data_IF_462034227508
#
_entry.id   IF_462034227508
#
_cell.length_a   1.000
_cell.length_b   1.000
_cell.length_c   1.000
_cell.angle_alpha   90.00
_cell.angle_beta   90.00
_cell.angle_gamma   90.00
#
_symmetry.space_group_name_H-M   'P 1'
#
loop_
_entity.id
_entity.type
_entity.pdbx_description
1 polymer ?
#
# COMPACT_ATOMS: atom_id res chain seq x y z
N UNK A 1 33.56 4.54 39.79
CA UNK A 1 33.97 4.64 38.15
C UNK A 1 32.47 3.51 37.81
N UNK A 2 31.46 4.27 36.89
CA UNK A 2 30.49 4.47 36.43
C UNK A 2 30.88 3.27 34.93
N UNK A 3 30.45 2.61 34.40
CA UNK A 3 30.86 2.29 33.12
C UNK A 3 29.62 2.72 32.36
N UNK A 4 30.18 4.46 31.44
CA UNK A 4 29.93 4.69 30.37
C UNK A 4 30.30 3.91 29.55
N UNK A 5 29.12 3.70 28.39
CA UNK A 5 29.38 2.94 27.34
C UNK A 5 28.80 0.97 27.63
N UNK A 6 27.92 0.69 28.36
CA UNK A 6 27.27 -0.35 28.70
C UNK A 6 26.00 -0.05 28.32
N UNK A 7 25.06 -0.41 27.08
CA UNK A 7 23.64 -0.42 26.64
C UNK A 7 22.71 -1.45 28.21
N UNK A 8 22.04 -0.30 29.24
CA UNK A 8 21.16 -0.99 30.14
C UNK A 8 19.47 -1.67 29.09
N UNK A 9 19.06 -1.90 30.09
CA UNK A 9 17.65 -1.94 29.47
C UNK A 9 17.09 -0.08 29.68
N UNK A 10 17.16 0.63 30.13
CA UNK A 10 17.07 1.60 30.44
C UNK A 10 17.63 2.82 29.38
N UNK A 11 18.41 2.20 28.78
CA UNK A 11 19.01 3.13 27.39
C UNK A 11 19.10 2.46 26.32
N UNK A 12 18.56 1.20 26.44
CA UNK A 12 18.24 0.61 24.54
C UNK A 12 16.98 1.65 24.05
N UNK A 13 17.77 1.79 22.87
CA UNK A 13 16.44 2.61 22.31
C UNK A 13 14.96 1.63 22.29
N UNK A 14 14.08 2.16 21.73
CA UNK A 14 12.69 1.43 21.46
C UNK A 14 12.85 0.09 20.38
N UNK A 15 12.49 -1.02 20.46
CA UNK A 15 12.57 -1.68 19.89
C UNK A 15 11.87 -1.64 18.35
N UNK A 16 10.45 -0.70 18.76
CA UNK A 16 9.98 -0.29 17.59
C UNK A 16 9.84 1.00 17.02
N UNK A 17 11.06 1.21 16.44
CA UNK A 17 10.95 2.85 15.98
C UNK A 17 10.66 2.39 13.88
N UNK A 18 10.42 3.02 13.59
CA UNK A 18 9.70 3.06 12.43
C UNK A 18 11.42 2.94 11.62
N UNK A 19 10.71 3.01 9.99
CA UNK A 19 11.84 3.12 8.71
C UNK A 19 12.48 4.09 8.79
N UNK A 20 13.45 4.77 9.16
CA UNK A 20 14.40 6.18 8.42
C UNK A 20 14.45 5.61 7.37
N UNK A 21 13.39 6.17 6.23
CA UNK A 21 13.22 5.93 5.03
C UNK A 21 13.32 7.54 4.16
N UNK A 22 14.28 7.93 3.53
CA UNK A 22 14.46 9.11 2.77
C UNK A 22 13.29 9.53 2.10
N UNK A 23 12.92 11.06 2.51
CA UNK A 23 11.49 11.16 1.34
C UNK A 23 11.51 11.26 0.45
N UNK A 24 11.10 10.82 -0.67
CA UNK A 24 11.25 11.22 -1.80
C UNK A 24 11.10 12.22 -2.16
N UNK A 25 11.89 12.96 -3.13
CA UNK A 25 12.33 14.37 -4.30
C UNK A 25 10.85 15.39 -4.25
N UNK A 26 9.64 13.97 -4.97
CA UNK A 26 8.69 14.80 -5.07
C UNK A 26 7.43 14.56 -4.45
N UNK A 27 7.51 13.94 -3.37
CA UNK A 27 6.29 13.68 -2.29
C UNK A 27 5.24 13.25 -2.55
N UNK A 28 5.29 11.75 -3.23
CA UNK A 28 3.92 11.57 -3.54
C UNK A 28 3.92 10.65 -2.23
N UNK A 29 2.83 10.90 -1.84
CA UNK A 29 2.48 10.28 -0.10
C UNK A 29 2.38 8.24 0.05
N UNK A 30 2.18 8.05 -1.45
CA UNK A 30 2.08 6.52 -1.72
C UNK A 30 3.23 5.66 -1.43
N UNK A 31 4.49 6.26 -1.69
CA UNK A 31 5.46 5.59 -1.87
C UNK A 31 6.53 6.17 -0.91
N UNK A 32 5.80 6.98 0.10
CA UNK A 32 6.31 7.49 1.34
C UNK A 32 6.08 6.82 2.71
N UNK A 33 5.29 5.36 2.80
CA UNK A 33 4.58 4.71 3.72
C UNK A 33 5.46 4.03 4.42
N UNK A 34 5.85 4.74 5.75
CA UNK A 34 6.71 4.43 6.96
C UNK A 34 6.35 2.74 7.40
N UNK A 35 6.84 2.01 6.86
CA UNK A 35 6.24 0.43 7.24
C UNK A 35 7.80 -0.33 7.38
N UNK A 36 8.36 -0.43 8.69
CA UNK A 36 9.48 -1.53 8.42
C UNK A 36 9.11 -2.99 8.71
N UNK A 37 9.41 -3.72 7.60
CA UNK A 37 9.07 -5.46 7.36
C UNK A 37 10.19 -5.95 8.27
N UNK A 38 9.34 -6.69 9.23
CA UNK A 38 9.93 -8.03 9.63
C UNK A 38 10.19 -9.49 9.44
N UNK A 39 11.18 -9.90 9.48
CA UNK A 39 11.50 -11.23 9.24
C UNK A 39 11.90 -12.22 7.68
N UNK A 40 11.47 -13.00 7.31
CA UNK A 40 12.18 -13.77 6.35
C UNK A 40 11.49 -12.70 5.11
N UNK A 41 11.75 -12.80 4.39
CA UNK A 41 11.28 -12.23 3.12
C UNK A 41 10.49 -13.51 1.60
N UNK A 42 9.84 -13.23 1.74
CA UNK A 42 9.17 -14.49 0.55
C UNK A 42 8.34 -13.81 -0.58
N UNK A 43 9.29 -14.24 -1.68
CA UNK A 43 8.86 -13.63 -2.79
C UNK A 43 7.60 -14.89 -3.38
N UNK A 44 6.78 -14.09 -4.07
CA UNK A 44 5.26 -14.53 -4.59
C UNK A 44 5.41 -14.17 -5.47
N UNK A 45 4.46 -14.37 -6.74
CA UNK A 45 3.84 -14.16 -7.98
C UNK A 45 2.46 -13.90 -7.58
N UNK A 46 2.04 -12.63 -8.07
CA UNK A 46 0.45 -12.21 -8.07
C UNK A 46 -0.16 -13.03 -8.93
N UNK A 47 -1.17 -13.52 -8.69
CA UNK A 47 -2.29 -14.14 -9.67
C UNK A 47 -3.13 -12.88 -10.52
N UNK A 48 -3.15 -13.17 -11.78
CA UNK A 48 -3.49 -11.85 -12.63
C UNK A 48 -4.54 -11.24 -12.40
N UNK A 49 -5.63 -11.94 -11.71
CA UNK A 49 -7.31 -11.19 -10.79
C UNK A 49 -6.95 -10.32 -9.94
N UNK A 50 -5.87 -10.58 -8.61
CA UNK A 50 -5.35 -10.20 -7.56
C UNK A 50 -4.38 -8.88 -8.21
N UNK A 51 -3.28 -8.81 -9.02
CA UNK A 51 -2.54 -8.07 -9.39
C UNK A 51 -3.35 -6.94 -10.36
N UNK A 52 -4.27 -7.06 -10.91
CA UNK A 52 -4.79 -5.71 -11.63
C UNK A 52 -5.98 -5.25 -10.79
N UNK A 53 -6.50 -6.09 -9.63
CA UNK A 53 -6.90 -5.65 -8.37
C UNK A 53 -6.25 -4.56 -7.73
N UNK A 54 -5.25 -4.96 -7.40
CA UNK A 54 -4.09 -4.75 -6.50
C UNK A 54 -3.83 -3.51 -7.16
N UNK A 55 -3.04 -3.19 -8.55
CA UNK A 55 -2.80 -2.33 -9.25
C UNK A 55 -3.63 -1.01 -9.38
N UNK A 56 -5.11 -1.25 -9.70
CA UNK A 56 -5.90 -0.38 -9.31
C UNK A 56 -6.04 0.12 -7.82
N UNK A 57 -5.90 -0.45 -6.85
CA UNK A 57 -6.00 -0.14 -5.39
C UNK A 57 -5.29 1.07 -5.19
N UNK A 58 -4.13 0.44 -5.67
CA UNK A 58 -2.83 1.69 -5.48
C UNK A 58 -3.09 2.76 -6.11
N UNK A 59 -3.61 2.72 -6.81
CA UNK A 59 -3.98 4.05 -8.05
C UNK A 59 -5.42 4.51 -7.46
N UNK A 60 -6.26 3.98 -7.37
CA UNK A 60 -7.28 4.97 -6.65
C UNK A 60 -7.02 5.37 -5.30
N UNK A 61 -6.42 4.95 -4.32
CA UNK A 61 -6.23 5.76 -3.36
C UNK A 61 -5.00 6.73 -3.26
N UNK A 62 -4.36 6.92 -4.36
CA UNK A 62 -3.56 8.01 -4.65
C UNK A 62 -4.05 9.32 -5.21
N UNK A 63 -4.00 10.02 -4.75
CA UNK A 63 -4.78 11.46 -4.31
C UNK A 63 -3.99 12.20 -5.62
N UNK A 64 -2.92 12.35 -5.65
CA UNK A 64 -2.01 13.26 -6.29
C UNK A 64 -2.60 13.06 -7.92
N UNK A 65 -2.81 11.65 -8.38
CA UNK A 65 -3.24 11.30 -9.76
C UNK A 65 -4.77 11.32 -9.71
N UNK A 66 -5.66 12.29 -9.37
CA UNK A 66 -7.30 12.53 -8.90
C UNK A 66 -7.75 13.12 -10.25
N UNK A 67 -7.03 13.83 -10.78
CA UNK A 67 -6.74 14.51 -12.32
C UNK A 67 -7.46 13.61 -13.19
N UNK A 68 -6.30 12.85 -13.33
CA UNK A 68 -6.15 11.71 -14.30
C UNK A 68 -7.68 10.76 -14.26
N UNK A 69 -7.82 10.49 -12.99
CA UNK A 69 -8.60 9.66 -12.37
C UNK A 69 -10.42 10.12 -13.30
N UNK A 70 -10.32 11.92 -13.15
CA UNK A 70 -11.59 12.57 -13.31
C UNK A 70 -11.02 12.67 -15.10
N UNK A 71 -9.91 12.33 -15.58
CA UNK A 71 -10.39 12.72 -17.41
C UNK A 71 -10.56 11.46 -17.67
N UNK A 72 -9.83 10.57 -17.29
CA UNK A 72 -10.55 8.70 -17.85
C UNK A 72 -11.84 8.66 -17.59
N UNK A 73 -12.57 9.20 -16.37
CA UNK A 73 -14.07 9.01 -16.10
C UNK A 73 -14.71 9.41 -16.79
N UNK A 74 -14.52 10.67 -17.28
CA UNK A 74 -15.10 11.32 -18.19
C UNK A 74 -15.36 10.88 -20.03
N UNK A 75 -14.06 10.63 -20.29
CA UNK A 75 -13.92 9.80 -21.65
C UNK A 75 -15.03 8.17 -21.50
N UNK A 76 -14.73 7.98 -20.11
CA UNK A 76 -15.34 6.40 -20.33
C UNK A 76 -17.29 6.65 -20.18
N UNK A 77 -17.42 7.47 -19.90
CA UNK A 77 -19.07 7.97 -19.81
C UNK A 77 -19.65 8.43 -21.41
N UNK A 78 -18.47 8.56 -22.36
CA UNK A 78 -18.92 9.02 -23.58
C UNK A 78 -19.14 7.98 -24.36
N UNK A 79 -17.98 7.21 -24.25
CA UNK A 79 -17.41 6.00 -24.80
C UNK A 79 -18.54 4.77 -24.37
N UNK A 80 -18.77 4.43 -23.18
CA UNK A 80 -19.79 3.41 -22.80
C UNK A 80 -20.54 3.62 -21.52
N UNK A 81 -21.45 4.22 -21.53
CA UNK A 81 -22.30 5.01 -20.36
C UNK A 81 -23.01 4.19 -19.96
N UNK A 82 -22.93 2.94 -20.45
CA UNK A 82 -24.46 1.87 -19.47
C UNK A 82 -23.14 0.94 -18.59
N UNK A 83 -21.66 1.11 -18.19
CA UNK A 83 -21.16 0.14 -17.33
C UNK A 83 -19.46 0.99 -17.31
N UNK A 84 -19.68 2.47 -17.08
CA UNK A 84 -18.65 3.50 -16.58
C UNK A 84 -17.98 3.24 -15.98
N UNK A 85 -18.29 2.71 -14.30
CA UNK A 85 -17.48 2.18 -13.01
C UNK A 85 -16.53 0.92 -13.47
N UNK A 86 -17.18 -0.06 -13.96
CA UNK A 86 -16.37 -1.13 -14.57
C UNK A 86 -15.92 -1.00 -15.79
N UNK A 87 -15.81 -0.69 -16.54
CA UNK A 87 -14.83 -0.17 -17.54
C UNK A 87 -13.62 1.03 -17.48
N UNK A 88 -13.67 1.80 -16.08
CA UNK A 88 -13.17 2.72 -15.90
C UNK A 88 -11.69 2.02 -15.02
N UNK A 89 -12.24 1.19 -13.99
CA UNK A 89 -11.65 0.63 -12.87
C UNK A 89 -10.84 -0.59 -14.17
N UNK A 90 -11.39 -0.74 -14.80
CA UNK A 90 -10.52 -2.28 -15.60
C UNK A 90 -9.20 -1.97 -16.94
N UNK A 91 -9.78 -0.85 -17.48
CA UNK A 91 -8.85 0.28 -18.32
C UNK A 91 -8.03 1.11 -18.07
N UNK A 92 -8.74 1.51 -16.76
CA UNK A 92 -7.41 2.96 -16.43
C UNK A 92 -6.00 2.99 -16.10
N UNK A 93 -5.48 1.62 -15.93
CA UNK A 93 -4.45 1.67 -14.99
C UNK A 93 -3.65 1.47 -16.94
N UNK A 94 -4.00 0.74 -17.82
CA UNK A 94 -3.50 0.66 -18.94
C UNK A 94 -3.44 2.06 -19.95
N UNK A 95 -4.44 2.86 -19.65
CA UNK A 95 -4.77 4.04 -20.17
C UNK A 95 -4.05 5.11 -19.64
N UNK A 96 -3.83 5.03 -17.89
CA UNK A 96 -3.04 5.88 -17.69
C UNK A 96 -1.75 6.10 -18.09
N UNK A 97 -1.01 4.35 -18.10
CA UNK A 97 0.75 4.59 -18.20
C UNK A 97 0.61 4.68 -19.51
N UNK A 98 -0.54 4.75 -20.41
CA UNK A 98 -0.33 4.89 -22.07
C UNK A 98 -0.06 6.60 -21.90
N UNK A 99 -0.83 7.14 -21.27
CA UNK A 99 -1.20 8.63 -21.34
C UNK A 99 0.35 9.50 -20.72
N UNK A 100 0.64 8.66 -19.86
CA UNK A 100 2.01 9.23 -19.17
C UNK A 100 3.03 9.35 -20.08
N UNK A 101 3.47 8.12 -20.58
CA UNK A 101 4.66 7.62 -21.27
C UNK A 101 4.38 8.59 -22.93
N UNK A 102 3.30 8.59 -23.40
CA UNK A 102 3.05 10.15 -24.26
C UNK A 102 3.29 11.76 -23.79
N UNK A 103 3.00 11.63 -22.85
CA UNK A 103 2.98 13.07 -21.95
C UNK A 103 4.95 13.19 -22.05
N UNK A 104 5.87 11.95 -21.68
CA UNK A 104 7.21 12.11 -21.32
C UNK A 104 8.09 12.33 -22.24
N UNK A 105 7.39 11.58 -23.56
CA UNK A 105 7.90 11.68 -24.80
C UNK A 105 7.89 13.30 -25.55
N UNK A 106 6.45 14.19 -24.97
CA UNK A 106 6.12 15.35 -25.52
C UNK A 106 7.07 16.49 -25.07
N UNK A 107 7.18 16.21 -23.60
CA UNK A 107 7.67 16.92 -22.40
C UNK A 107 8.09 16.59 -21.73
N UNK A 108 10.04 15.91 -21.78
CA UNK A 108 9.99 15.01 -20.26
C UNK A 108 10.08 15.41 -19.58
N UNK A 109 10.15 17.15 -19.36
CA UNK A 109 10.58 17.21 -17.93
C UNK A 109 9.11 17.43 -16.78
N UNK A 110 8.58 17.30 -17.35
CA UNK A 110 7.03 17.57 -17.23
C UNK A 110 6.45 16.44 -16.23
N UNK A 111 7.20 15.24 -16.44
CA UNK A 111 6.46 14.19 -15.83
C UNK A 111 7.77 13.64 -14.72
N UNK A 112 7.26 13.30 -13.67
CA UNK A 112 8.31 13.39 -12.42
C UNK A 112 8.70 12.05 -12.50
N UNK A 113 9.40 11.47 -11.75
CA UNK A 113 9.85 9.83 -11.70
C UNK A 113 8.68 9.26 -10.45
N UNK A 114 8.34 9.81 -9.84
CA UNK A 114 7.02 9.11 -8.55
C UNK A 114 5.85 9.01 -9.57
N UNK A 115 5.53 9.87 -10.27
CA UNK A 115 4.46 9.61 -11.50
C UNK A 115 4.65 8.48 -12.42
N UNK A 116 5.95 9.17 -13.07
CA UNK A 116 6.36 8.07 -14.13
C UNK A 116 6.10 6.39 -13.62
N UNK A 117 7.05 6.11 -12.14
CA UNK A 117 7.49 4.59 -11.62
C UNK A 117 5.58 4.44 -11.44
N UNK A 118 4.61 5.29 -10.65
CA UNK A 118 3.38 4.97 -10.62
C UNK A 118 2.62 4.24 -11.85
N UNK A 119 2.34 4.97 -12.82
CA UNK A 119 2.21 5.22 -13.83
C UNK A 119 2.88 3.33 -14.51
N UNK A 120 3.96 3.00 -14.77
CA UNK A 120 4.06 1.90 -15.05
C UNK A 120 3.54 0.85 -14.25
N UNK A 121 3.02 0.65 -13.03
CA UNK A 121 2.95 -0.05 -12.20
C UNK A 121 3.86 -1.02 -11.40
N UNK A 122 3.32 -1.77 -10.64
CA UNK A 122 4.16 -2.68 -9.77
C UNK A 122 4.47 -3.84 -10.69
N UNK A 123 5.84 -4.15 -10.15
CA UNK A 123 6.62 -5.73 -10.55
C UNK A 123 5.34 -6.70 -10.31
N UNK A 124 5.06 -7.87 -11.04
CA UNK A 124 4.52 -8.78 -10.69
C UNK A 124 4.74 -10.02 -9.97
N UNK A 125 5.66 -9.66 -9.49
CA UNK A 125 6.50 -11.01 -8.11
C UNK A 125 6.44 -9.45 -7.26
N UNK A 126 5.71 -9.84 -6.12
CA UNK A 126 5.58 -8.68 -5.13
C UNK A 126 6.74 -10.09 -3.57
N UNK A 127 7.39 -9.20 -2.36
CA UNK A 127 7.87 -9.59 -1.29
C UNK A 127 6.83 -9.72 -0.31
N UNK A 128 6.59 -10.97 0.52
CA UNK A 128 5.46 -10.80 1.60
C UNK A 128 6.46 -11.41 2.67
N UNK A 129 5.93 -10.79 3.85
CA UNK A 129 6.46 -10.44 5.19
C UNK A 129 5.23 -11.04 6.38
N UNK A 130 6.01 -11.61 7.19
CA UNK A 130 5.27 -11.94 8.71
C UNK A 130 5.23 -10.86 9.70
N UNK A 131 5.65 -9.93 9.76
CA UNK A 131 5.48 -8.98 10.50
C UNK A 131 6.00 -7.38 10.28
N UNK A 132 5.37 -6.39 10.50
CA UNK A 132 5.94 -4.87 10.51
C UNK A 132 5.92 -4.26 11.55
N UNK A 133 6.85 -2.98 11.73
CA UNK A 133 6.65 -1.91 12.57
C UNK A 133 5.90 -0.86 11.37
N UNK A 134 5.02 0.10 12.15
CA UNK A 134 4.27 1.16 11.52
C UNK A 134 3.82 1.79 12.85
N UNK A 135 4.29 3.55 12.73
CA UNK A 135 3.97 4.30 13.73
C UNK A 135 4.59 3.63 15.13
N UNK A 136 5.62 3.18 15.22
CA UNK A 136 6.30 2.66 16.29
C UNK A 136 5.31 1.15 16.96
N UNK A 137 4.34 0.88 16.03
CA UNK A 137 3.68 -0.32 16.55
C UNK A 137 4.00 -1.39 16.03
N UNK A 138 4.26 -2.71 16.84
CA UNK A 138 4.52 -4.17 15.75
C UNK A 138 2.97 -4.19 15.57
N UNK A 139 3.15 -5.16 14.07
CA UNK A 139 1.99 -6.16 13.61
C UNK A 139 2.45 -7.48 13.38
N UNK A 140 1.29 -8.11 13.18
CA UNK A 140 2.10 -9.55 13.12
C UNK A 140 1.11 -10.19 12.57
N UNK A 141 1.46 -10.72 11.22
CA UNK A 141 0.55 -11.76 10.71
C UNK A 141 -0.08 -12.72 11.68
N UNK A 142 -1.08 -13.12 11.23
CA UNK A 142 -1.93 -14.44 11.66
C UNK A 142 -1.85 -15.40 12.06
N UNK A 143 -0.86 -15.67 11.33
CA UNK A 143 -0.42 -17.30 11.25
C UNK A 143 1.37 -16.67 11.83
N UNK A 144 1.78 -15.63 12.11
CA UNK A 144 2.76 -16.01 12.89
C UNK A 144 2.63 -15.66 14.35
N UNK A 145 1.61 -14.78 14.58
CA UNK A 145 1.32 -15.01 16.37
C UNK A 145 0.74 -16.34 17.45
N UNK A 146 0.57 -17.40 16.23
CA UNK A 146 0.07 -18.56 16.94
C UNK A 146 1.29 -19.05 17.46
N UNK A 147 2.47 -18.60 16.95
CA UNK A 147 3.56 -19.10 17.35
C UNK A 147 4.21 -17.98 18.67
N UNK A 148 3.58 -17.26 18.99
CA UNK A 148 3.69 -15.86 19.97
C UNK A 148 3.17 -15.98 20.92
N UNK A 149 2.88 -15.79 22.31
CA UNK A 149 2.65 -15.42 23.77
C UNK A 149 1.76 -13.86 23.44
N UNK A 150 2.12 -13.02 22.51
CA UNK A 150 0.81 -12.05 22.19
C UNK A 150 0.31 -11.78 21.19
N UNK A 151 -0.93 -11.72 20.75
CA UNK A 151 -1.16 -11.20 19.98
C UNK A 151 -0.93 -9.77 19.23
N UNK A 152 -1.04 -10.09 17.89
CA UNK A 152 -0.07 -8.47 17.30
C UNK A 152 -1.05 -8.22 15.93
N UNK A 153 -2.09 -8.75 15.42
CA UNK A 153 -2.41 -9.30 14.24
C UNK A 153 -3.84 -8.42 13.84
N UNK A 154 -4.31 -7.91 14.98
CA UNK A 154 -5.84 -7.13 15.10
C UNK A 154 -5.21 -5.52 14.25
N UNK A 155 -6.13 -5.36 13.04
CA UNK A 155 -6.13 -3.75 13.10
C UNK A 155 -7.74 -3.14 13.23
N UNK A 156 -7.46 -1.73 13.64
CA UNK A 156 -8.72 -1.03 13.70
C UNK A 156 -9.01 0.02 13.06
N UNK A 157 -9.91 -0.27 11.89
CA UNK A 157 -10.11 0.82 10.52
C UNK A 157 -11.05 1.63 11.70
N UNK A 158 -10.93 2.80 11.89
CA UNK A 158 -11.65 3.60 12.65
C UNK A 158 -12.99 4.08 11.42
N UNK A 159 -14.44 3.99 11.83
CA UNK A 159 -15.23 4.80 10.75
C UNK A 159 -15.31 6.17 10.46
N UNK A 160 -15.24 6.48 9.44
CA UNK A 160 -15.79 7.78 9.08
C UNK A 160 -17.31 8.41 8.97
N UNK A 161 -17.99 9.61 8.64
CA UNK A 161 -19.60 9.77 8.48
C UNK A 161 -19.94 8.82 7.04
N UNK A 162 -19.00 8.78 5.85
CA UNK A 162 -19.24 7.49 5.18
C UNK A 162 -19.85 6.25 5.18
N UNK A 163 -19.25 6.02 6.41
CA UNK A 163 -19.56 4.61 7.29
C UNK A 163 -20.08 4.99 8.54
N UNK A 164 -20.92 5.70 8.17
CA UNK A 164 -21.86 6.17 9.64
C UNK A 164 -20.71 5.91 11.01
N UNK A 165 -19.77 6.31 11.06
CA UNK A 165 -19.00 5.82 12.31
C UNK A 165 -18.69 4.35 13.00
N UNK A 166 -19.45 3.82 11.87
CA UNK A 166 -18.75 2.36 12.70
C UNK A 166 -17.08 1.90 12.63
N UNK A 167 -17.13 1.48 13.41
CA UNK A 167 -15.10 0.63 13.73
C UNK A 167 -15.48 -0.50 12.88
N UNK A 168 -14.45 -0.92 12.30
CA UNK A 168 -14.18 -1.95 11.10
C UNK A 168 -12.77 -2.41 12.43
N UNK A 169 -12.76 -4.10 12.70
CA UNK A 169 -12.06 -4.74 13.22
C UNK A 169 -11.56 -6.01 12.20
N UNK A 170 -10.59 -5.81 11.85
CA UNK A 170 -9.37 -6.69 10.96
C UNK A 170 -8.21 -7.29 11.38
N UNK A 171 -8.34 -8.53 10.82
CA UNK A 171 -7.14 -9.43 11.02
C UNK A 171 -5.94 -9.51 9.72
N UNK A 172 -4.78 -9.10 10.50
CA UNK A 172 -3.15 -9.20 9.14
C UNK A 172 -3.27 -10.95 8.54
N UNK A 173 -3.38 -10.96 7.64
CA UNK A 173 -2.84 -12.25 6.93
C UNK A 173 -1.91 -12.23 6.69
N UNK A 174 -1.60 -11.38 5.55
CA UNK A 174 -0.28 -11.10 4.73
C UNK A 174 0.04 -9.34 4.96
N UNK A 175 1.39 -9.14 4.82
CA UNK A 175 2.14 -8.16 4.19
C UNK A 175 3.01 -8.04 3.50
N UNK A 176 2.40 -7.55 2.07
CA UNK A 176 3.35 -7.28 0.76
C UNK A 176 3.23 -6.14 0.46
N UNK A 177 4.31 -6.02 0.22
CA UNK A 177 5.45 -5.26 -0.52
C UNK A 177 5.78 -5.58 -2.37
N UNK A 178 4.95 -4.77 -2.85
CA UNK A 178 5.21 -3.86 -4.21
C UNK A 178 5.99 -3.04 -4.48
N UNK A 179 6.91 -3.74 -5.27
CA UNK A 179 7.89 -2.89 -6.20
C UNK A 179 7.97 -2.31 -7.41
N UNK A 180 8.16 -0.89 -7.21
CA UNK A 180 7.83 -0.04 -8.56
C UNK A 180 9.16 0.44 -9.20
N UNK A 181 9.66 0.84 -10.33
CA UNK A 181 10.37 1.67 -10.93
C UNK A 181 11.10 2.35 -9.61
N UNK A 182 12.80 2.73 -10.10
CA UNK A 182 13.18 3.43 -9.23
C UNK A 182 13.74 3.31 -7.66
N UNK A 183 13.26 2.36 -7.36
CA UNK A 183 13.09 1.82 -5.54
C UNK A 183 11.83 2.21 -5.05
N UNK A 184 11.07 2.77 -5.90
CA UNK A 184 9.58 3.02 -4.83
C UNK A 184 9.33 1.73 -4.42
N UNK A 185 8.52 1.68 -3.32
CA UNK A 185 7.85 0.60 -3.07
C UNK A 185 6.95 1.54 -2.11
N UNK A 186 5.26 0.35 -2.00
CA UNK A 186 3.86 0.47 -1.93
C UNK A 186 3.85 -1.16 -0.56
N UNK A 187 3.64 -0.59 0.76
CA UNK A 187 3.33 -1.54 1.24
C UNK A 187 1.79 -1.95 1.08
N UNK A 188 1.29 -3.14 1.34
CA UNK A 188 -0.14 -3.55 1.46
C UNK A 188 -0.74 -4.50 2.06
N UNK A 189 -1.57 -4.47 2.79
CA UNK A 189 -1.82 -5.83 4.06
C UNK A 189 -3.22 -6.13 3.20
N UNK A 190 -3.13 -7.68 3.29
CA UNK A 190 -4.08 -8.48 3.73
C UNK A 190 -4.83 -9.05 4.69
N UNK A 191 -6.10 -8.45 4.64
CA UNK A 191 -7.15 -9.24 5.79
C UNK A 191 -8.13 -9.80 5.85
N UNK A 192 -8.75 -10.77 6.64
CA UNK A 192 -10.23 -11.08 7.20
C UNK A 192 -10.84 -10.25 7.32
N UNK A 193 -12.09 -9.64 6.92
CA UNK A 193 -13.02 -8.86 7.48
C UNK A 193 -13.86 -9.60 8.25
N UNK A 194 -13.79 -9.45 9.26
CA UNK A 194 -15.02 -9.74 10.39
C UNK A 194 -16.32 -9.32 10.37
N UNK A 195 -17.11 -10.55 9.57
CA UNK A 195 -18.53 -10.09 9.08
C UNK A 195 -19.45 -10.10 10.45
N UNK A 196 -19.54 -9.06 10.62
CA UNK A 196 -20.61 -8.65 12.47
C UNK A 196 -21.78 -9.12 12.13
N UNK A 197 -22.36 -9.34 10.68
CA UNK A 197 -24.02 -9.74 10.60
C UNK A 197 -23.97 -11.08 11.82
N UNK A 198 -25.13 -10.64 12.00
CA UNK A 198 -26.15 -11.36 13.51
C UNK A 198 -25.99 -13.09 13.16
N UNK A 199 -25.51 -13.39 13.85
CA UNK A 199 -25.02 -15.12 14.05
C UNK A 199 -26.60 -15.39 14.26
N UNK A 200 -27.66 -15.82 13.22
CA UNK A 200 -28.75 -16.64 13.82
C UNK A 200 -28.48 -17.48 14.09
#
# INVERSE_FOLDING_TARGET
MYLKDIETSFSRADSNIDADEEETLDGFRIFNQKCRPLGIASNVQLEDKLFRATSWYVLNICAEIGPYIEEHYEKCKVQNPNCIDRTHQTEFPTWFKQHIQEQRREHTLDVSANLYALACGPDLWVVTYAACIINGKRFHTKQRELCRRTQNSGVLVTGDEATNNVDFYDVINNIVELSYMEWHRVYLFEYDWFDVGDRK
#
